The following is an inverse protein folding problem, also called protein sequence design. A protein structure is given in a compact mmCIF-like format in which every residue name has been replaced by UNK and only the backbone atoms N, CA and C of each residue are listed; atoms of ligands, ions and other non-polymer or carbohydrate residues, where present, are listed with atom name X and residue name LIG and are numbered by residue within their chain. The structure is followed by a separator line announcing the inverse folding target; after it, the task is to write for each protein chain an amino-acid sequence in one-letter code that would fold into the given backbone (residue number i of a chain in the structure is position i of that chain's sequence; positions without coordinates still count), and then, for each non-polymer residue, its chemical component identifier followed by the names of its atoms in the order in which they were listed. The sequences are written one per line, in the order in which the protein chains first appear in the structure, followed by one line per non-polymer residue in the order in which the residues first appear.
data_IF_741843876633
#
_entry.id   IF_741843876633
#
_cell.length_a   1.000
_cell.length_b   1.000
_cell.length_c   1.000
_cell.angle_alpha   90.00
_cell.angle_beta   90.00
_cell.angle_gamma   90.00
#
_symmetry.space_group_name_H-M   'P 1'
#
loop_
_entity.id
_entity.type
_entity.pdbx_description
1 polymer ?
#
# COMPACT_ATOMS: atom_id res chain seq x y z
N UNK A 1 4.27 -8.74 5.82
CA UNK A 1 3.48 -9.48 6.61
C UNK A 1 1.81 -9.34 6.10
N UNK A 2 1.52 -8.42 5.53
CA UNK A 2 -0.01 -8.46 5.07
C UNK A 2 -0.45 -9.42 3.87
N UNK A 3 0.41 -10.18 3.39
CA UNK A 3 0.12 -10.84 2.36
C UNK A 3 -0.37 -12.47 3.17
N UNK A 4 0.45 -12.79 4.19
CA UNK A 4 0.03 -13.88 5.56
C UNK A 4 -1.38 -13.26 6.15
N UNK A 5 -1.17 -12.77 6.50
CA UNK A 5 -2.62 -12.04 7.27
C UNK A 5 -3.91 -12.26 6.32
N UNK A 6 -4.13 -12.07 4.90
CA UNK A 6 -5.21 -12.33 3.96
C UNK A 6 -5.25 -13.75 4.16
N UNK A 7 -4.08 -14.89 3.94
CA UNK A 7 -3.93 -16.02 3.52
C UNK A 7 -4.86 -16.85 4.78
N UNK A 8 -4.58 -16.41 6.07
CA UNK A 8 -5.11 -16.30 7.25
C UNK A 8 -5.95 -16.29 7.38
N UNK A 9 -7.18 -15.17 7.01
CA UNK A 9 -8.31 -14.75 6.43
C UNK A 9 -9.24 -15.55 5.64
N UNK A 10 -8.69 -15.93 4.32
CA UNK A 10 -8.87 -16.75 3.61
C UNK A 10 -9.21 -18.39 4.05
N UNK A 11 -8.23 -18.89 4.62
CA UNK A 11 -8.75 -20.04 5.53
C UNK A 11 -9.82 -20.36 6.62
N UNK A 12 -9.67 -19.18 7.37
CA UNK A 12 -10.54 -18.92 8.33
C UNK A 12 -12.38 -18.68 7.53
N UNK A 13 -12.11 -18.30 6.68
CA UNK A 13 -13.57 -17.70 5.70
C UNK A 13 -13.98 -19.14 5.86
N UNK A 14 -13.06 -20.23 4.74
CA UNK A 14 -12.91 -21.66 4.24
C UNK A 14 -14.14 -22.17 5.52
N UNK A 15 -13.16 -22.04 6.79
CA UNK A 15 -13.70 -22.85 8.18
C UNK A 15 -14.85 -22.78 8.37
N UNK A 16 -15.11 -21.01 8.86
CA UNK A 16 -16.21 -20.40 8.73
C UNK A 16 -17.80 -20.78 8.44
N UNK A 17 -17.13 -20.63 6.87
CA UNK A 17 -18.61 -21.45 6.57
C UNK A 17 -18.44 -23.22 5.90
N UNK A 18 -17.93 -23.56 6.18
CA UNK A 18 -17.79 -25.04 6.48
C UNK A 18 -18.12 -25.44 7.79
N UNK A 19 -17.98 -24.76 8.64
CA UNK A 19 -18.57 -24.79 10.65
C UNK A 19 -19.78 -24.54 10.39
N UNK A 20 -20.09 -23.57 9.73
CA UNK A 20 -21.53 -23.15 9.34
C UNK A 20 -23.02 -24.10 8.70
N UNK A 21 -22.17 -24.89 7.81
CA UNK A 21 -23.01 -25.58 7.03
C UNK A 21 -23.04 -27.43 8.35
N UNK A 22 -22.18 -27.24 9.03
CA UNK A 22 -21.88 -28.54 9.93
C UNK A 22 -22.74 -27.92 11.14
N UNK A 23 -22.39 -26.89 11.54
CA UNK A 23 -23.10 -26.65 12.89
C UNK A 23 -24.30 -25.19 12.53
N UNK A 24 -25.02 -24.81 12.36
CA UNK A 24 -26.07 -23.86 11.71
C UNK A 24 -26.22 -22.89 12.86
N UNK A 25 -25.66 -23.12 14.04
CA UNK A 25 -25.72 -22.32 15.31
C UNK A 25 -25.35 -20.50 15.05
N UNK A 26 -26.13 -19.86 15.75
CA UNK A 26 -26.32 -18.18 15.48
C UNK A 26 -24.81 -17.62 15.35
N UNK A 27 -24.03 -18.47 16.15
CA UNK A 27 -22.69 -17.38 16.72
C UNK A 27 -21.87 -18.08 15.46
N UNK A 28 -21.83 -18.62 14.77
CA UNK A 28 -21.28 -19.39 13.59
C UNK A 28 -22.09 -18.58 12.65
N UNK A 29 -22.88 -18.81 11.90
CA UNK A 29 -23.30 -17.49 11.08
C UNK A 29 -22.75 -16.21 11.22
N UNK A 30 -22.93 -15.38 12.49
CA UNK A 30 -22.42 -14.06 12.74
C UNK A 30 -21.04 -14.16 12.52
N UNK A 31 -19.87 -15.42 13.12
CA UNK A 31 -18.63 -15.56 12.84
C UNK A 31 -17.87 -15.33 11.06
N UNK A 32 -18.92 -15.85 10.24
CA UNK A 32 -18.84 -15.92 8.90
C UNK A 32 -19.47 -14.36 8.30
N UNK A 33 -20.11 -14.44 9.25
CA UNK A 33 -20.61 -12.31 8.19
C UNK A 33 -19.43 -11.42 8.64
N UNK A 34 -19.29 -11.71 9.95
CA UNK A 34 -17.79 -10.79 10.45
C UNK A 34 -15.91 -11.12 9.97
N UNK A 35 -16.40 -12.52 9.44
CA UNK A 35 -14.97 -12.70 9.04
C UNK A 35 -14.65 -12.32 7.21
N UNK A 36 -16.34 -12.31 6.76
CA UNK A 36 -16.53 -11.87 5.26
C UNK A 36 -16.11 -10.29 5.41
N UNK A 37 -16.46 -9.58 6.19
CA UNK A 37 -16.49 -8.46 6.33
C UNK A 37 -14.97 -7.48 6.89
N UNK A 38 -14.43 -8.41 7.74
CA UNK A 38 -13.16 -8.01 8.00
C UNK A 38 -12.11 -8.74 6.91
N UNK A 39 -12.16 -9.37 6.21
CA UNK A 39 -11.63 -9.88 5.00
C UNK A 39 -11.68 -9.00 3.70
N UNK A 40 -12.97 -8.31 3.20
CA UNK A 40 -12.67 -7.10 2.60
C UNK A 40 -12.40 -5.65 2.84
N UNK A 41 -12.51 -5.60 4.30
CA UNK A 41 -11.84 -4.56 4.38
C UNK A 41 -10.17 -4.78 4.93
N UNK A 42 -9.33 -5.79 4.77
CA UNK A 42 -8.00 -6.14 4.27
C UNK A 42 -7.83 -6.15 2.94
N UNK A 43 -8.53 -6.19 2.42
CA UNK A 43 -8.03 -6.30 1.02
C UNK A 43 -8.77 -4.57 0.11
N UNK A 44 -9.33 -3.97 1.02
CA UNK A 44 -9.84 -2.51 0.37
C UNK A 44 -8.67 -1.18 0.97
N UNK A 45 -7.90 -2.11 2.23
CA UNK A 45 -7.38 -0.83 3.24
C UNK A 45 -6.12 -1.33 3.64
N UNK A 46 -5.92 -2.84 3.90
CA UNK A 46 -4.98 -2.91 4.45
C UNK A 46 -3.65 -3.45 3.05
N UNK A 47 -4.07 -3.95 2.79
CA UNK A 47 -3.54 -4.20 1.30
C UNK A 47 -2.73 -3.13 0.69
N UNK A 48 -3.92 -1.95 0.02
CA UNK A 48 -3.53 -0.86 -0.47
C UNK A 48 -2.53 0.12 0.42
N UNK A 49 -2.84 -0.36 1.29
CA UNK A 49 -1.69 0.68 2.82
C UNK A 49 -0.57 0.01 2.90
N UNK A 50 -0.55 -1.21 2.91
CA UNK A 50 0.87 -2.10 3.10
C UNK A 50 1.68 -1.79 1.43
N UNK A 51 1.00 -2.12 0.55
CA UNK A 51 2.15 -1.29 -1.08
C UNK A 51 2.65 0.07 -0.57
N UNK A 52 1.38 0.76 -0.17
CA UNK A 52 1.70 2.19 -0.24
C UNK A 52 2.76 2.39 0.78
N UNK A 53 3.04 1.69 1.60
CA UNK A 53 4.13 1.85 2.58
C UNK A 53 5.27 0.83 2.40
N UNK A 54 5.22 -0.33 1.72
CA UNK A 54 6.33 -1.35 0.99
C UNK A 54 7.60 -0.15 -0.30
N UNK A 55 6.17 0.72 -0.63
CA UNK A 55 6.99 1.83 -1.48
C UNK A 55 7.03 3.38 -0.91
N UNK A 56 7.20 3.06 -0.08
CA UNK A 56 7.64 4.54 0.78
C UNK A 56 7.07 5.79 1.14
N UNK A 57 5.91 5.65 -0.05
CA UNK A 57 4.59 6.84 0.01
C UNK A 57 3.64 7.14 1.61
N UNK A 58 4.01 6.40 2.67
CA UNK A 58 3.74 6.37 3.50
C UNK A 58 4.06 7.01 5.01
N UNK A 59 5.64 7.43 5.13
CA UNK A 59 6.38 7.62 6.65
C UNK A 59 5.94 9.18 6.21
N UNK A 60 4.90 9.99 6.76
CA UNK A 60 4.81 11.12 7.15
C UNK A 60 5.51 11.59 8.36
N UNK A 61 5.85 10.81 9.10
CA UNK A 61 6.47 10.87 10.58
C UNK A 61 7.92 11.24 10.48
N UNK A 62 8.83 11.88 10.32
CA UNK A 62 9.87 12.93 10.35
C UNK A 62 11.05 11.86 11.00
N UNK A 63 11.55 10.81 10.80
CA UNK A 63 12.55 9.81 10.85
C UNK A 63 13.57 9.42 10.08
N UNK A 64 13.68 10.75 9.64
CA UNK A 64 15.57 10.32 8.99
C UNK A 64 15.70 9.34 7.84
N UNK A 65 15.16 8.37 6.86
CA UNK A 65 14.89 7.39 6.35
C UNK A 65 14.07 7.51 5.54
N UNK A 66 14.02 8.68 5.05
CA UNK A 66 13.27 8.69 3.27
C UNK A 66 14.10 8.68 2.28
N UNK A 67 13.45 8.10 1.24
CA UNK A 67 14.36 7.64 0.09
C UNK A 67 14.62 8.23 -0.46
N UNK A 68 15.61 8.84 -1.32
CA UNK A 68 15.76 9.63 -2.46
C UNK A 68 14.90 9.57 -3.66
N UNK A 69 14.40 8.33 -3.94
CA UNK A 69 13.22 7.55 -5.23
C UNK A 69 12.01 7.61 -4.93
N UNK A 70 11.84 7.92 -3.38
CA UNK A 70 10.11 7.82 -2.75
C UNK A 70 9.89 6.25 -2.66
N UNK A 71 10.98 5.11 -2.25
CA UNK A 71 10.26 4.04 -1.92
C UNK A 71 10.57 3.20 -3.11
N UNK A 72 10.69 3.39 -4.45
CA UNK A 72 10.35 2.48 -5.36
C UNK A 72 11.87 1.79 -5.72
N UNK A 73 12.52 2.26 -4.66
CA UNK A 73 13.96 1.34 -4.78
C UNK A 73 13.47 0.04 -4.01
N UNK A 74 13.24 -0.55 -4.45
CA UNK A 74 12.64 -1.55 -4.32
C UNK A 74 13.28 -3.19 -4.47
N UNK A 75 15.04 -2.89 -4.55
CA UNK A 75 15.46 -4.01 -4.44
C UNK A 75 17.31 -2.98 -3.98
N UNK A 76 17.84 -3.38 -2.35
CA UNK A 76 18.93 -3.74 -1.61
C UNK A 76 18.85 -2.91 -0.35
N UNK A 77 19.67 -3.41 0.76
CA UNK A 77 19.40 -3.30 1.68
C UNK A 77 20.36 -1.70 1.75
N UNK A 78 20.96 -0.95 1.00
CA UNK A 78 20.98 0.35 0.57
C UNK A 78 19.39 1.29 0.30
N UNK A 79 19.09 1.96 1.12
CA UNK A 79 18.48 3.07 0.93
C UNK A 79 19.28 4.06 0.24
N UNK A 80 19.25 4.28 -0.68
CA UNK A 80 20.34 5.55 -0.85
C UNK A 80 19.69 6.73 -0.20
N UNK A 81 21.02 7.05 0.95
CA UNK A 81 20.48 8.13 1.83
C UNK A 81 20.16 9.38 1.66
N UNK A 82 19.59 10.02 1.90
CA UNK A 82 19.24 11.54 1.75
C UNK A 82 20.56 12.53 1.72
N UNK A 83 21.35 11.96 2.46
CA UNK A 83 23.04 12.57 2.14
C UNK A 83 23.87 12.74 1.03
N UNK A 84 22.93 11.85 0.28
CA UNK A 84 23.47 11.76 -1.38
C UNK A 84 23.08 12.65 -1.95
N UNK A 85 21.94 13.09 -1.78
CA UNK A 85 21.41 14.42 -2.60
C UNK A 85 21.66 16.06 -1.25
N UNK A 86 22.41 17.00 -2.10
CA UNK A 86 21.72 18.65 -2.15
C UNK A 86 20.31 18.76 -2.32
N UNK A 87 20.29 19.87 -1.63
CA UNK A 87 18.88 20.32 -1.99
C UNK A 87 17.81 19.62 -1.95
N UNK A 88 17.25 18.42 -1.45
CA UNK A 88 16.62 17.34 -1.94
C UNK A 88 15.39 18.00 -1.20
N UNK A 89 14.13 17.81 -2.77
CA UNK A 89 12.76 18.45 -2.21
C UNK A 89 11.94 16.70 -2.58
N UNK A 90 10.81 16.72 -2.05
CA UNK A 90 9.90 15.50 -2.28
C UNK A 90 8.56 15.85 -2.17
N UNK A 91 7.77 15.63 -2.97
CA UNK A 91 5.95 15.83 -2.72
C UNK A 91 5.53 14.26 -2.70
N UNK A 92 4.60 14.17 -1.87
CA UNK A 92 3.88 12.97 -2.82
C UNK A 92 2.18 13.19 -2.11
N UNK A 93 1.21 12.23 -3.09
CA UNK A 93 0.00 12.64 -3.05
C UNK A 93 -0.52 11.14 -2.66
N UNK A 94 -1.91 11.68 -3.03
CA UNK A 94 -2.88 10.46 -3.43
C UNK A 94 -4.25 10.86 -3.95
N UNK A 95 -4.91 10.06 -4.52
CA UNK A 95 -5.71 10.00 -5.83
C UNK A 95 -7.04 9.25 -5.60
N UNK A 96 -8.33 9.05 -5.20
CA UNK A 96 -9.11 7.91 -5.25
C UNK A 96 -10.17 8.13 -6.37
N UNK A 97 -10.34 7.56 -7.21
CA UNK A 97 -10.89 7.02 -8.63
C UNK A 97 -11.96 5.52 -8.55
N UNK A 98 -12.88 5.44 -9.20
CA UNK A 98 -13.39 4.08 -9.82
C UNK A 98 -12.31 3.51 -10.10
N UNK A 99 -11.09 3.53 -10.97
CA UNK A 99 -10.31 3.09 -11.32
C UNK A 99 -9.26 2.19 -10.34
N UNK A 100 -9.61 2.86 -9.13
CA UNK A 100 -8.36 2.48 -8.34
C UNK A 100 -8.01 3.72 -7.20
N UNK A 101 -7.44 3.38 -6.44
CA UNK A 101 -5.98 4.22 -5.70
C UNK A 101 -4.95 4.52 -6.50
N UNK A 102 -4.93 6.19 -6.70
CA UNK A 102 -3.62 6.45 -7.55
C UNK A 102 -2.54 7.37 -6.31
N UNK A 103 -1.42 6.70 -6.32
CA UNK A 103 -0.02 7.08 -5.69
C UNK A 103 0.68 7.91 -6.43
N UNK A 104 1.52 9.10 -5.93
CA UNK A 104 2.14 10.10 -7.02
C UNK A 104 3.36 10.34 -5.67
N UNK A 105 4.42 10.23 -6.48
CA UNK A 105 6.05 10.96 -6.14
C UNK A 105 6.23 11.92 -7.47
N UNK A 106 6.99 13.03 -6.43
CA UNK A 106 7.68 13.69 -7.03
C UNK A 106 9.45 14.00 -6.33
N UNK A 107 10.48 13.57 -6.84
CA UNK A 107 11.71 14.48 -5.97
C UNK A 107 12.24 14.94 -7.00
N UNK A 108 12.95 15.91 -6.06
CA UNK A 108 14.19 16.55 -6.95
C UNK A 108 15.31 16.72 -5.80
N UNK A 109 16.63 16.53 -6.46
CA UNK A 109 18.09 17.19 -5.58
C UNK A 109 19.12 17.07 -6.62
N UNK A 110 20.23 17.29 -5.94
CA UNK A 110 21.57 17.76 -6.47
C UNK A 110 22.03 16.28 -6.38
N UNK A 111 22.19 15.38 -7.01
CA UNK A 111 22.86 13.61 -6.75
C UNK A 111 24.78 14.33 -6.52
N UNK A 112 25.19 14.28 -5.70
CA UNK A 112 27.03 14.96 -5.26
C UNK A 112 27.51 13.48 -5.86
N UNK A 113 27.11 12.43 -5.89
CA UNK A 113 27.89 11.07 -6.99
C UNK A 113 28.18 12.00 -8.20
N UNK A 114 27.49 12.35 -8.93
CA UNK A 114 27.61 12.82 -10.27
C UNK A 114 28.52 14.15 -10.33
N UNK A 115 28.86 14.61 -9.15
CA UNK A 115 30.30 15.67 -9.05
C UNK A 115 31.28 15.12 -8.89
N UNK A 116 32.38 15.73 -9.57
CA UNK A 116 33.40 15.96 -8.86
C UNK A 116 33.92 16.26 -7.40
N UNK A 117 35.14 15.64 -6.33
CA UNK A 117 35.14 16.05 -5.14
C UNK A 117 35.12 17.65 -4.36
N UNK A 118 35.33 18.33 -5.75
CA UNK A 118 36.15 19.98 -5.68
C UNK A 118 34.81 20.77 -5.49
N UNK A 119 33.70 20.08 -6.60
CA UNK A 119 32.83 21.06 -6.10
C UNK A 119 31.43 20.35 -5.92
N UNK A 120 31.73 19.39 -4.82
CA UNK A 120 30.62 19.25 -4.14
C UNK A 120 30.19 20.17 -3.00
N UNK A 121 31.33 20.24 -2.12
CA UNK A 121 30.72 21.58 -1.37
C UNK A 121 30.10 22.96 -1.34
N UNK A 122 30.53 23.48 -2.79
CA UNK A 122 29.57 24.37 -3.10
C UNK A 122 28.19 24.23 -3.77
N UNK A 123 27.77 23.17 -3.95
CA UNK A 123 26.50 22.60 -4.22
C UNK A 123 25.87 22.12 -3.17
N UNK A 124 26.40 21.67 -2.14
CA UNK A 124 25.56 21.37 -1.02
C UNK A 124 25.86 22.99 0.05
N UNK A 125 26.41 23.94 -0.11
CA UNK A 125 26.18 24.97 0.42
C UNK A 125 25.30 25.77 -0.57
N UNK A 126 25.35 26.10 -1.81
CA UNK A 126 24.57 26.82 -2.84
C UNK A 126 23.72 25.93 -3.42
N UNK A 127 22.57 25.97 -3.92
CA UNK A 127 22.24 25.50 -5.47
C UNK A 127 22.18 25.55 -6.24
N UNK A 128 23.09 25.06 -7.50
CA UNK A 128 23.47 25.77 -8.96
C UNK A 128 22.01 25.92 -9.46
N UNK A 129 22.26 27.01 -10.55
CA UNK A 129 21.24 27.34 -11.43
C UNK A 129 21.15 26.99 -12.89
N UNK A 130 20.56 27.43 -13.82
CA UNK A 130 20.95 26.79 -15.19
C UNK A 130 22.55 27.20 -15.78
N UNK A 131 23.56 26.80 -16.20
CA UNK A 131 24.83 26.89 -16.70
C UNK A 131 25.80 27.37 -15.80
N UNK A 132 25.77 26.90 -14.33
CA UNK A 132 26.47 26.85 -13.51
C UNK A 132 27.32 25.60 -12.90
N UNK A 133 28.33 25.58 -13.35
CA UNK A 133 29.44 24.28 -12.53
C UNK A 133 28.30 23.34 -11.53
N UNK A 134 28.33 22.02 -11.96
CA UNK A 134 27.06 21.09 -11.06
C UNK A 134 25.88 21.46 -11.39
N UNK A 135 25.12 22.42 -12.34
CA UNK A 135 23.65 21.97 -12.86
C UNK A 135 23.40 20.91 -12.87
N UNK A 136 24.14 20.65 -13.99
CA UNK A 136 23.82 18.92 -14.59
C UNK A 136 23.84 17.60 -12.99
N UNK A 137 24.11 18.00 -12.37
CA UNK A 137 23.91 16.89 -11.36
C UNK A 137 22.27 17.01 -10.71
N UNK A 138 21.61 17.90 -11.06
CA UNK A 138 20.01 18.08 -10.73
C UNK A 138 19.21 17.09 -11.39
N UNK A 139 19.13 15.72 -9.83
CA UNK A 139 18.34 14.65 -10.69
C UNK A 139 16.92 14.80 -10.06
N UNK A 140 15.68 14.09 -10.78
CA UNK A 140 14.10 13.84 -10.35
C UNK A 140 13.83 12.83 -10.82
N UNK A 141 13.09 12.35 -10.13
CA UNK A 141 11.88 11.02 -9.99
C UNK A 141 10.56 11.47 -10.12
N UNK A 142 9.74 11.04 -11.20
CA UNK A 142 8.23 10.86 -11.40
C UNK A 142 7.97 9.71 -11.40
N UNK A 143 7.10 8.99 -9.93
CA UNK A 143 6.34 7.95 -10.00
C UNK A 143 5.25 8.02 -9.22
N UNK A 144 4.44 6.68 -10.17
CA UNK A 144 3.10 7.03 -10.15
C UNK A 144 2.80 5.59 -9.97
N UNK A 145 2.09 5.06 -9.20
CA UNK A 145 1.71 3.78 -8.47
C UNK A 145 -0.25 3.61 -8.22
N UNK A 146 -0.42 2.61 -9.11
CA UNK A 146 -2.09 2.75 -9.55
C UNK A 146 -2.26 1.31 -9.20
N UNK A 147 -3.34 1.27 -8.16
CA UNK A 147 -3.77 0.29 -6.99
C UNK A 147 -5.09 -0.33 -7.26
N UNK A 148 -5.90 -0.97 -8.38
CA UNK A 148 -6.82 -0.77 -9.08
C UNK A 148 -7.41 -2.34 -8.81
N UNK A 149 -8.94 -2.34 -8.97
CA UNK A 149 -9.64 -3.73 -8.19
C UNK A 149 -9.10 -5.31 -9.19
N UNK A 150 -8.43 -5.71 -7.97
CA UNK A 150 -7.47 -6.82 -9.03
C UNK A 150 -8.93 -8.29 -9.03
N UNK A 151 -8.09 -9.45 -9.39
CA UNK A 151 -9.03 -10.66 -9.01
C UNK A 151 -9.65 -10.50 -8.05
N UNK A 152 -8.83 -10.76 -7.00
CA UNK A 152 -8.33 -10.81 -5.76
C UNK A 152 -10.19 -10.14 -4.91
N UNK A 153 -10.38 -9.24 -5.59
CA UNK A 153 -11.90 -8.15 -4.86
C UNK A 153 -12.81 -8.90 -5.85
N UNK A 154 -12.89 -9.77 -6.94
CA UNK A 154 -14.03 -10.45 -7.57
C UNK A 154 -14.52 -11.61 -7.21
N UNK A 155 -13.35 -12.34 -6.54
CA UNK A 155 -13.16 -13.34 -6.08
C UNK A 155 -13.58 -13.40 -4.34
N UNK A 156 -13.38 -12.71 -4.06
CA UNK A 156 -14.17 -12.07 -2.30
C UNK A 156 -15.32 -11.71 -2.10
N UNK A 157 -16.28 -11.22 -3.60
CA UNK A 157 -16.97 -10.97 -3.81
C UNK A 157 -18.31 -11.86 -4.02
N UNK A 158 -17.83 -12.99 -4.97
CA UNK A 158 -18.47 -14.46 -5.41
C UNK A 158 -18.52 -15.32 -4.37
N UNK A 159 -18.01 -15.16 -2.56
CA UNK A 159 -18.13 -15.60 -1.52
C UNK A 159 -19.54 -14.71 -1.17
N UNK A 160 -20.02 -13.82 -1.49
CA UNK A 160 -20.98 -12.85 -0.63
C UNK A 160 -22.48 -13.76 -0.86
N UNK A 161 -22.91 -14.09 -2.09
CA UNK A 161 -24.20 -14.96 -2.14
C UNK A 161 -24.04 -16.17 -1.14
N UNK A 162 -22.96 -16.62 -1.25
CA UNK A 162 -22.81 -17.97 0.33
C UNK A 162 -23.23 -17.25 1.45
N UNK A 163 -22.84 -16.04 1.64
CA UNK A 163 -22.96 -15.35 3.23
C UNK A 163 -24.36 -15.12 3.12
N UNK A 164 -25.04 -14.50 2.13
CA UNK A 164 -26.38 -14.30 2.47
C UNK A 164 -26.97 -15.19 2.06
N UNK A 165 -26.96 -16.71 1.67
CA UNK A 165 -27.71 -17.61 2.05
C UNK A 165 -27.47 -18.69 3.35
N UNK A 166 -26.08 -18.34 4.05
CA UNK A 166 -26.06 -18.31 5.36
C UNK A 166 -27.04 -17.99 6.10
N UNK A 167 -27.16 -16.48 6.05
CA UNK A 167 -28.50 -15.73 6.55
C UNK A 167 -29.76 -15.87 6.35
N UNK A 168 -30.06 -16.32 5.27
CA UNK A 168 -31.57 -16.86 4.41
C UNK A 168 -31.97 -17.86 5.60
N UNK A 169 -31.13 -18.59 6.07
CA UNK A 169 -31.95 -20.22 6.57
C UNK A 169 -32.21 -19.64 7.99
N UNK A 170 -31.91 -18.00 8.50
CA UNK A 170 -32.16 -17.64 9.71
C UNK A 170 -33.99 -17.43 9.59
N UNK A 171 -34.76 -17.38 8.45
CA UNK A 171 -36.15 -17.46 8.47
C UNK A 171 -36.85 -18.21 8.91
N UNK A 172 -36.59 -19.79 8.12
CA UNK A 172 -37.69 -20.40 7.95
C UNK A 172 -37.81 -21.48 9.80
N UNK A 173 -36.53 -20.81 10.33
CA UNK A 173 -36.38 -21.07 11.61
C UNK A 173 -36.79 -20.62 12.89
N UNK A 174 -37.74 -20.12 12.56
CA UNK A 174 -38.47 -18.79 13.39
C UNK A 174 -40.06 -18.92 13.24
N UNK A 175 -40.58 -19.56 12.69
CA UNK A 175 -41.57 -19.55 11.95
C UNK A 175 -42.79 -21.06 13.36
N UNK A 176 -41.40 -21.70 14.17
CA UNK A 176 -41.81 -22.68 14.83
C UNK A 176 -41.18 -22.82 16.36
N UNK A 177 -41.90 -21.76 16.72
CA UNK A 177 -41.83 -21.57 18.20
C UNK A 177 -42.74 -20.65 19.05
#
# INVERSE_FOLDING_TARGET
MTRGILKLTMIAMFAAIFLSVVRPIRSIRIATVTTWVIGILIILIAIPLAVATDFGISDGNDSGDESSTGGFDTNTQETVEVNQFAHFRQDSGYSISFEGIEFTYESIGFDLGLLDEEDRDDVIETAPIEGDPGYESLIGFDGKLMIGPGPIITWWLLIAPLVVLNLIETRESFEEE
#
